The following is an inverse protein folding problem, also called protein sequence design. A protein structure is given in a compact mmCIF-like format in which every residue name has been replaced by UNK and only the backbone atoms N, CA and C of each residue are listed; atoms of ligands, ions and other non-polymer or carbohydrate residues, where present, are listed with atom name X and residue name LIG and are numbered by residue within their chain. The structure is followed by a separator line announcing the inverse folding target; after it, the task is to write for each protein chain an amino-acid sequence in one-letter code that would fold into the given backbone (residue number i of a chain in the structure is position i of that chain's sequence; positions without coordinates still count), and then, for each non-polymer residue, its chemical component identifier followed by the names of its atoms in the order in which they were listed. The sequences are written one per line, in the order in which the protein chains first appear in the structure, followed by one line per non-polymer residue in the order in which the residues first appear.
data_IF_676014211489
#
_entry.id   IF_676014211489
#
_cell.length_a   1.000
_cell.length_b   1.000
_cell.length_c   1.000
_cell.angle_alpha   90.00
_cell.angle_beta   90.00
_cell.angle_gamma   90.00
#
_symmetry.space_group_name_H-M   'P 1'
#
loop_
_entity.id
_entity.type
_entity.pdbx_description
1 polymer ?
#
# COMPACT_ATOMS: atom_id res chain seq x y z
N UNK A 1 11.53 14.92 -14.89
CA UNK A 1 10.69 14.09 -15.41
C UNK A 1 9.76 14.91 -15.07
N UNK A 2 8.68 16.12 -16.22
CA UNK A 2 7.88 17.09 -15.25
C UNK A 2 6.36 16.25 -15.34
N UNK A 3 5.23 17.70 -14.63
CA UNK A 3 4.27 16.79 -14.26
C UNK A 3 3.48 15.79 -15.24
N UNK A 4 3.67 16.32 -16.06
CA UNK A 4 2.62 15.64 -17.19
C UNK A 4 3.13 13.92 -16.86
N UNK A 5 4.10 13.45 -17.16
CA UNK A 5 4.35 12.38 -17.20
C UNK A 5 4.38 11.77 -16.25
N UNK A 6 4.93 12.36 -14.77
CA UNK A 6 4.37 11.92 -13.44
C UNK A 6 2.98 11.65 -13.07
N UNK A 7 1.99 12.46 -13.86
CA UNK A 7 0.47 11.86 -13.96
C UNK A 7 -0.22 10.71 -14.46
N UNK A 8 0.27 10.77 -15.46
CA UNK A 8 -0.04 9.64 -16.60
C UNK A 8 0.60 8.25 -15.76
N UNK A 9 2.31 8.22 -15.33
CA UNK A 9 2.84 6.91 -14.71
C UNK A 9 1.63 7.02 -13.03
N UNK A 10 1.66 7.84 -12.63
CA UNK A 10 0.98 7.77 -11.49
C UNK A 10 -0.36 7.59 -11.41
N UNK A 11 -1.06 7.66 -12.38
CA UNK A 11 -2.58 6.93 -13.03
C UNK A 11 -2.47 5.41 -13.16
N UNK A 12 -1.40 5.01 -14.08
CA UNK A 12 -1.65 4.10 -15.16
C UNK A 12 -1.03 2.80 -13.79
N UNK A 13 -0.24 3.36 -12.69
CA UNK A 13 0.54 2.42 -11.81
C UNK A 13 -0.67 1.84 -10.67
N UNK A 14 -1.78 2.97 -10.40
CA UNK A 14 -2.48 3.35 -9.43
C UNK A 14 -4.00 2.23 -9.92
N UNK A 15 -4.00 2.09 -11.73
CA UNK A 15 -5.03 1.40 -12.53
C UNK A 15 -4.88 -0.11 -12.76
N UNK A 16 -3.76 -0.14 -12.73
CA UNK A 16 -2.81 -1.11 -13.29
C UNK A 16 -2.35 -2.33 -11.71
N UNK A 17 -2.60 -1.82 -10.98
CA UNK A 17 -1.76 -2.57 -9.44
C UNK A 17 -2.43 -2.82 -8.21
N UNK A 18 -3.92 -2.09 -8.52
CA UNK A 18 -5.29 -1.83 -8.19
C UNK A 18 -4.72 -1.29 -6.33
N UNK A 19 -4.03 -0.62 -6.59
CA UNK A 19 -3.52 0.18 -5.14
C UNK A 19 -4.62 -0.36 -4.21
N UNK A 20 -4.60 -1.05 -3.15
CA UNK A 20 -5.33 -1.91 -1.85
C UNK A 20 -5.56 -0.77 -1.46
N UNK A 21 -6.74 -0.12 -0.79
CA UNK A 21 -6.74 1.38 0.18
C UNK A 21 -7.28 0.05 1.48
N UNK A 22 -6.10 -0.20 2.48
CA UNK A 22 -6.43 -1.12 3.46
C UNK A 22 -6.31 0.13 4.12
N UNK A 23 -7.69 0.24 4.51
CA UNK A 23 -8.10 1.25 6.26
C UNK A 23 -7.30 1.28 7.24
N UNK A 24 -6.69 2.13 8.15
CA UNK A 24 -5.70 2.01 9.04
C UNK A 24 -6.64 1.25 10.20
N UNK A 25 -8.05 1.43 10.43
CA UNK A 25 -8.94 0.82 11.45
C UNK A 25 -8.95 -0.72 11.11
N UNK A 26 -8.42 -1.54 9.52
CA UNK A 26 -8.16 -3.03 9.55
C UNK A 26 -6.66 -3.64 9.14
N UNK A 27 -5.94 -2.59 9.69
CA UNK A 27 -4.81 -2.95 10.38
C UNK A 27 -4.42 -3.06 11.77
N UNK A 28 -3.58 -4.12 12.41
CA UNK A 28 -3.38 -4.30 13.52
C UNK A 28 -2.15 -3.22 13.48
N UNK A 29 -1.52 -2.55 13.89
CA UNK A 29 -0.66 -1.51 13.72
C UNK A 29 0.43 -2.14 15.04
N UNK A 30 -0.10 -2.74 16.23
CA UNK A 30 0.65 -3.28 17.12
C UNK A 30 2.68 -3.39 17.04
N UNK A 31 3.30 -2.77 17.67
CA UNK A 31 5.04 -3.05 17.39
C UNK A 31 5.47 -3.98 18.36
N UNK A 32 4.78 -4.60 19.23
CA UNK A 32 5.09 -5.58 20.35
C UNK A 32 4.66 -6.98 19.67
N UNK A 33 4.06 -7.19 18.47
CA UNK A 33 4.09 -8.45 18.15
C UNK A 33 4.95 -8.84 17.04
N UNK A 34 5.71 -10.17 17.30
CA UNK A 34 6.77 -10.75 17.05
C UNK A 34 6.51 -11.27 15.70
N UNK A 35 6.61 -11.33 14.77
CA UNK A 35 6.64 -11.78 13.40
C UNK A 35 6.43 -13.60 13.07
N UNK A 36 7.14 -14.28 14.09
CA UNK A 36 6.60 -15.92 14.51
C UNK A 36 5.55 -15.87 15.12
N UNK A 37 4.50 -15.09 15.60
CA UNK A 37 3.24 -15.23 16.31
C UNK A 37 2.04 -15.37 15.41
N UNK A 38 2.79 -14.86 13.84
CA UNK A 38 1.22 -14.42 13.08
C UNK A 38 1.62 -15.67 12.24
N UNK A 39 2.64 -16.45 11.54
CA UNK A 39 2.91 -17.25 10.79
C UNK A 39 2.28 -18.99 11.27
N UNK A 40 1.74 -18.52 12.18
CA UNK A 40 1.49 -20.00 13.08
C UNK A 40 0.12 -20.66 12.04
#
# INVERSE_FOLDING_TARGET
MGIPVFLAFFIYHKLRYKTKKIPLEQVDLRQDVSMDEIKG
#
